data_IF_815307369888
#
_entry.id   IF_815307369888
#
_cell.length_a   1.000
_cell.length_b   1.000
_cell.length_c   1.000
_cell.angle_alpha   90.00
_cell.angle_beta   90.00
_cell.angle_gamma   90.00
#
_symmetry.space_group_name_H-M   'P 1'
#
loop_
_entity.id
_entity.type
_entity.pdbx_description
1 polymer ?
#
# COMPACT_ATOMS: atom_id res chain seq x y z
N UNK A 1 17.24 6.44 34.52
CA UNK A 1 16.24 5.39 34.62
C UNK A 1 15.02 6.59 33.53
N UNK A 2 14.91 6.96 33.00
CA UNK A 2 14.07 7.71 32.01
C UNK A 2 12.65 6.67 31.39
N UNK A 3 11.73 6.23 31.71
CA UNK A 3 10.69 5.60 30.91
C UNK A 3 10.40 6.59 29.59
N UNK A 4 10.81 5.74 28.36
CA UNK A 4 10.55 6.54 26.79
C UNK A 4 8.43 6.37 27.27
N UNK A 5 8.45 8.31 27.27
CA UNK A 5 6.93 8.43 26.97
C UNK A 5 6.61 7.76 25.59
N UNK A 6 4.94 6.75 25.99
CA UNK A 6 4.66 6.47 24.82
C UNK A 6 4.22 7.06 23.78
N UNK A 7 4.91 7.37 22.90
CA UNK A 7 4.33 7.84 21.67
C UNK A 7 3.07 7.28 21.32
N UNK A 8 2.00 7.55 21.11
CA UNK A 8 1.09 7.22 20.53
C UNK A 8 1.20 7.42 19.14
N UNK A 9 1.23 5.44 18.78
CA UNK A 9 1.45 5.34 17.48
C UNK A 9 0.50 5.72 16.65
N UNK A 10 0.43 6.72 15.48
CA UNK A 10 -1.03 7.27 14.48
C UNK A 10 -0.50 6.07 13.44
N UNK A 11 -1.69 5.49 13.26
CA UNK A 11 -1.68 4.52 12.57
C UNK A 11 -2.57 5.08 11.47
N UNK A 12 -1.94 4.88 9.84
CA UNK A 12 -2.44 5.54 8.67
C UNK A 12 -4.11 4.42 8.59
N UNK A 13 -5.41 5.36 8.52
CA UNK A 13 -6.05 5.17 8.41
C UNK A 13 -6.24 4.60 6.37
N UNK A 14 -6.07 3.26 5.95
CA UNK A 14 -5.99 2.63 4.68
C UNK A 14 -7.32 3.41 4.20
N UNK A 15 -8.56 3.43 4.59
CA UNK A 15 -9.73 3.60 3.80
C UNK A 15 -9.89 5.43 3.48
N UNK A 16 -9.68 6.07 4.25
CA UNK A 16 -9.33 7.70 4.37
C UNK A 16 -8.61 7.87 2.90
N UNK A 17 -7.26 7.53 3.60
CA UNK A 17 -6.25 7.80 2.85
C UNK A 17 -6.81 7.25 0.96
N UNK A 18 -7.30 5.82 0.58
CA UNK A 18 -7.99 5.45 -0.69
C UNK A 18 -8.78 6.66 -1.38
N UNK A 19 -9.86 6.92 -0.13
CA UNK A 19 -10.79 8.23 -0.67
C UNK A 19 -9.66 9.36 -1.21
N UNK A 20 -8.67 9.66 -0.45
CA UNK A 20 -7.77 10.95 -0.95
C UNK A 20 -6.76 10.60 -2.22
N UNK A 21 -6.97 9.25 -2.09
CA UNK A 21 -6.33 8.84 -3.59
C UNK A 21 -6.95 9.11 -4.42
N UNK A 22 -8.55 8.70 -4.49
CA UNK A 22 -9.16 8.70 -5.68
C UNK A 22 -9.32 7.39 -5.78
N UNK A 23 -8.97 6.51 -5.90
CA UNK A 23 -8.98 4.71 -5.61
C UNK A 23 -10.11 4.19 -4.75
N UNK A 24 -11.00 3.53 -6.07
CA UNK A 24 -11.96 2.42 -5.87
C UNK A 24 -11.87 1.33 -6.02
N UNK A 25 -11.26 0.63 -4.83
CA UNK A 25 -11.01 -0.67 -4.82
C UNK A 25 -12.44 -1.56 -5.06
N UNK A 26 -12.72 -2.09 -5.63
CA UNK A 26 -13.88 -3.01 -5.96
C UNK A 26 -14.03 -4.56 -4.47
N UNK A 27 -15.11 -5.01 -4.39
CA UNK A 27 -15.18 -5.88 -3.19
C UNK A 27 -14.00 -6.82 -2.94
N UNK A 28 -13.39 -7.35 -3.64
CA UNK A 28 -12.26 -8.49 -3.23
C UNK A 28 -10.79 -7.82 -2.79
N UNK A 29 -10.68 -6.72 -3.48
CA UNK A 29 -9.68 -5.81 -3.25
C UNK A 29 -10.19 -5.38 -1.60
N UNK A 30 -11.25 -4.69 -1.27
CA UNK A 30 -12.07 -4.39 0.06
C UNK A 30 -11.30 -5.12 1.06
N UNK A 31 -11.57 -6.21 0.52
CA UNK A 31 -11.45 -7.24 1.71
C UNK A 31 -9.91 -7.69 1.78
N UNK A 32 -8.94 -7.77 0.69
CA UNK A 32 -7.23 -7.22 0.86
C UNK A 32 -7.04 -6.81 1.72
N UNK A 33 -7.78 -4.65 1.16
CA UNK A 33 -7.10 -3.82 1.83
C UNK A 33 -7.80 -3.81 3.66
N UNK A 34 -9.03 -4.33 3.98
CA UNK A 34 -9.27 -4.48 5.72
C UNK A 34 -8.50 -5.51 5.92
N UNK A 35 -7.85 -6.25 5.63
CA UNK A 35 -7.57 -7.56 6.39
C UNK A 35 -5.99 -7.33 7.25
N UNK A 36 -5.90 -7.80 8.88
CA UNK A 36 -5.21 -6.94 9.26
C UNK A 36 -4.30 -8.73 9.75
N UNK A 37 -4.18 -9.76 8.42
CA UNK A 37 -3.56 -10.91 8.29
C UNK A 37 -2.13 -10.22 7.94
N UNK A 38 -1.00 -10.93 8.36
CA UNK A 38 0.73 -10.53 8.97
C UNK A 38 0.67 -11.66 7.29
N UNK A 39 0.44 -12.08 6.88
CA UNK A 39 0.48 -12.97 5.42
C UNK A 39 -0.75 -12.90 4.71
N UNK A 40 -1.21 -12.43 3.05
CA UNK A 40 -2.27 -12.27 2.63
C UNK A 40 -1.89 -13.41 1.08
N UNK A 41 -2.31 -14.14 0.68
CA UNK A 41 -2.44 -14.81 -0.26
C UNK A 41 -3.52 -14.43 -1.35
N UNK A 42 -3.32 -14.35 -2.97
CA UNK A 42 -4.54 -14.06 -3.34
C UNK A 42 -4.71 -14.82 -4.76
N UNK A 43 -5.32 -15.92 -4.57
CA UNK A 43 -6.02 -16.86 -5.58
C UNK A 43 -6.65 -16.12 -6.63
N UNK A 44 -6.28 -15.37 -7.31
CA UNK A 44 -7.07 -14.49 -8.35
C UNK A 44 -6.96 -14.65 -9.98
N UNK A 45 -8.12 -14.31 -10.77
CA UNK A 45 -7.96 -14.36 -12.27
C UNK A 45 -6.92 -13.40 -12.76
N UNK A 46 -6.72 -13.36 -13.75
CA UNK A 46 -6.08 -12.04 -14.66
C UNK A 46 -7.03 -11.07 -14.45
N UNK A 47 -6.95 -10.15 -14.90
CA UNK A 47 -7.89 -8.92 -14.55
C UNK A 47 -8.54 -8.59 -13.04
N UNK A 48 -8.37 -9.10 -12.08
CA UNK A 48 -9.30 -9.20 -10.74
C UNK A 48 -8.21 -7.77 -10.58
N UNK A 49 -6.82 -7.27 -10.76
CA UNK A 49 -6.30 -6.17 -10.42
C UNK A 49 -5.14 -6.31 -9.75
N UNK A 50 -5.19 -7.49 -9.47
CA UNK A 50 -3.86 -7.30 -8.29
C UNK A 50 -2.71 -6.58 -8.39
N UNK A 51 -2.06 -6.43 -9.89
CA UNK A 51 -0.99 -5.36 -9.49
C UNK A 51 -1.53 -3.79 -8.78
N UNK A 52 -2.77 -3.44 -9.20
CA UNK A 52 -3.28 -2.25 -8.48
C UNK A 52 -3.11 -2.94 -7.21
N UNK A 53 -3.62 -3.34 -6.50
CA UNK A 53 -3.86 -3.85 -5.06
C UNK A 53 -3.32 -3.68 -4.59
N UNK A 54 -1.77 -4.63 -5.25
CA UNK A 54 -0.65 -4.40 -4.44
C UNK A 54 0.45 -2.94 -4.14
N UNK A 55 -0.04 -2.09 -5.41
CA UNK A 55 0.24 -0.73 -5.49
C UNK A 55 0.00 0.46 -4.30
N UNK A 56 -1.19 -0.15 -4.37
CA UNK A 56 -2.20 0.56 -3.20
C UNK A 56 -1.61 0.33 -1.28
N UNK A 57 -1.17 -0.95 -1.00
CA UNK A 57 -1.00 -1.26 -0.23
C UNK A 57 0.83 -0.81 0.17
N UNK A 58 1.28 -1.15 -1.02
CA UNK A 58 2.65 -0.09 -0.97
C UNK A 58 2.70 1.16 -0.87
N UNK A 59 1.87 1.98 -1.34
CA UNK A 59 1.50 3.23 -0.93
C UNK A 59 1.07 3.93 0.34
N UNK A 60 0.09 2.72 0.97
CA UNK A 60 -0.18 2.89 2.44
C UNK A 60 1.29 2.81 3.18
N UNK A 61 1.74 1.55 3.05
CA UNK A 61 3.18 1.24 3.85
C UNK A 61 4.29 2.26 3.62
N UNK A 62 3.69 2.77 2.35
CA UNK A 62 5.31 3.94 2.08
C UNK A 62 5.01 4.88 3.26
N UNK A 63 3.63 5.62 3.26
CA UNK A 63 2.80 6.51 4.12
C UNK A 63 2.67 6.37 5.67
N UNK A 64 2.58 5.35 5.80
CA UNK A 64 2.47 4.81 7.46
C UNK A 64 3.53 5.72 8.41
N UNK A 65 3.44 6.30 9.01
CA UNK A 65 3.92 7.09 9.75
C UNK A 65 4.89 6.45 10.73
N UNK A 66 6.37 5.94 9.97
CA UNK A 66 7.27 5.04 10.77
C UNK A 66 8.48 5.80 10.48
N UNK A 67 9.69 6.01 11.22
CA UNK A 67 11.24 6.05 11.02
C UNK A 67 11.57 6.05 9.96
N UNK A 68 11.40 4.28 9.35
CA UNK A 68 12.07 3.53 8.49
C UNK A 68 10.95 2.84 7.78
N UNK A 69 10.10 2.86 6.19
CA UNK A 69 10.11 1.30 5.99
C UNK A 69 10.19 0.62 4.52
N UNK A 70 11.19 0.17 4.38
CA UNK A 70 11.51 -0.79 3.31
C UNK A 70 10.59 -1.47 2.62
N UNK A 71 9.99 -1.35 1.71
CA UNK A 71 9.57 -3.01 1.10
C UNK A 71 9.65 -3.32 -0.58
N UNK A 72 9.89 -4.15 -0.89
CA UNK A 72 10.09 -4.94 -2.04
C UNK A 72 8.74 -5.31 -2.80
N UNK A 73 9.01 -4.96 -3.67
CA UNK A 73 7.90 -5.79 -5.08
C UNK A 73 9.16 -6.81 -5.86
N UNK A 74 8.64 -7.86 -5.76
CA UNK A 74 9.02 -9.23 -6.75
C UNK A 74 8.31 -10.46 -7.44
N UNK A 75 9.28 -9.95 -8.81
CA UNK A 75 8.14 -10.57 -10.03
C UNK A 75 9.44 -11.60 -10.66
N UNK A 76 9.07 -12.65 -11.59
CA UNK A 76 9.78 -13.56 -12.28
C UNK A 76 10.13 -12.91 -13.15
N UNK A 77 10.41 -11.71 -13.46
CA UNK A 77 10.72 -10.09 -14.44
C UNK A 77 11.15 -9.34 -14.04
N UNK A 78 11.81 -8.48 -14.07
CA UNK A 78 12.41 -7.29 -13.67
C UNK A 78 10.63 -6.31 -14.21
N UNK A 79 10.32 -6.97 -15.54
CA UNK A 79 9.33 -5.43 -15.84
C UNK A 79 8.05 -5.41 -15.27
N UNK A 80 7.84 -7.49 -14.76
CA UNK A 80 6.62 -7.36 -13.96
C UNK A 80 6.89 -6.82 -12.90
N UNK A 81 7.99 -6.83 -12.14
CA UNK A 81 7.96 -6.12 -10.82
C UNK A 81 8.22 -4.64 -10.66
N UNK A 82 8.52 -4.08 -12.25
CA UNK A 82 8.63 -2.81 -12.51
C UNK A 82 7.28 -2.01 -12.29
N UNK A 83 6.50 -3.30 -13.16
CA UNK A 83 4.99 -2.27 -13.08
C UNK A 83 4.32 -1.94 -11.58
N UNK A 84 4.42 -2.46 -10.82
CA UNK A 84 3.96 -2.07 -9.72
C UNK A 84 4.35 -0.95 -9.09
N UNK A 85 5.68 -0.95 -9.04
CA UNK A 85 6.59 -0.04 -8.89
C UNK A 85 6.63 1.15 -9.27
N UNK A 86 6.04 1.42 -10.34
CA UNK A 86 5.71 2.64 -11.50
C UNK A 86 4.52 2.80 -11.27
N UNK A 87 3.38 2.10 -10.87
CA UNK A 87 1.96 2.32 -10.35
C UNK A 87 1.52 3.09 -8.95
N UNK A 88 3.39 2.71 -7.99
CA UNK A 88 2.44 2.81 -7.03
C UNK A 88 3.44 4.45 -6.97
N UNK A 89 4.06 4.59 -7.77
CA UNK A 89 5.18 6.03 -8.09
C UNK A 89 4.20 7.01 -8.44
N UNK A 90 3.40 6.72 -9.78
CA UNK A 90 2.21 7.67 -10.47
C UNK A 90 1.56 7.56 -9.59
N UNK A 91 0.69 7.18 -8.76
CA UNK A 91 -0.29 7.37 -7.81
C UNK A 91 0.20 8.49 -6.93
N UNK A 92 1.05 8.34 -6.11
CA UNK A 92 2.33 9.25 -5.35
C UNK A 92 2.47 10.50 -5.56
N UNK A 93 2.72 10.65 -6.84
CA UNK A 93 3.41 11.82 -7.95
C UNK A 93 2.03 12.58 -8.43
N UNK A 94 0.82 11.86 -8.58
CA UNK A 94 -0.62 12.67 -8.80
C UNK A 94 -1.32 13.22 -7.74
N UNK A 95 -1.07 12.51 -6.69
CA UNK A 95 -1.78 13.24 -5.61
C UNK A 95 -0.81 14.12 -4.62
N UNK A 96 0.18 13.78 -4.47
CA UNK A 96 1.03 14.11 -3.74
C UNK A 96 2.42 15.51 -3.79
N UNK A 97 2.02 16.26 -5.50
CA UNK A 97 2.94 16.74 -6.01
C UNK A 97 3.93 17.47 -5.35
N UNK A 98 4.19 17.73 -4.14
CA UNK A 98 4.87 18.10 -3.27
C UNK A 98 5.57 17.30 -1.87
N UNK A 99 5.72 16.30 -2.12
CA UNK A 99 6.48 15.01 -1.56
C UNK A 99 7.37 14.56 -2.38
#
# INVERSE_FOLDING_TARGET
>A
MTSPTGTRAFRLDKLALFEDLKYRPHEGQLAVHRSKALRRVLACGVRWGKSTCASMEAVAAILEPRESSVGWVVGPTYDLAHLVYRQSVAFLEKHLPHR
#
